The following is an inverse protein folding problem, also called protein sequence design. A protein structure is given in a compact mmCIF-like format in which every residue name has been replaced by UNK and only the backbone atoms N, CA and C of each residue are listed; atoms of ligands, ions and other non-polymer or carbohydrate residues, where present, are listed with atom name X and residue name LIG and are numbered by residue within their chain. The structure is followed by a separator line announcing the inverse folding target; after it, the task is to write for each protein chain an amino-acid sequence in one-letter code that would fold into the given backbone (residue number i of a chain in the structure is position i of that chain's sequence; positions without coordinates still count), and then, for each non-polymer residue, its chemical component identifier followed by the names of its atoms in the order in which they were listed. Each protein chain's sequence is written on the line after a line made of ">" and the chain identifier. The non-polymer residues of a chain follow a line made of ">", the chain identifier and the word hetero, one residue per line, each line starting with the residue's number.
data_IF_029029752937
#
_entry.id   IF_029029752937
#
_cell.length_a   1.000
_cell.length_b   1.000
_cell.length_c   1.000
_cell.angle_alpha   90.00
_cell.angle_beta   90.00
_cell.angle_gamma   90.00
#
_symmetry.space_group_name_H-M   'P 1'
#
loop_
_entity.id
_entity.type
_entity.pdbx_description
1 polymer ?
#
# COMPACT_ATOMS: atom_id res chain seq x y z
N UNK A 1 -0.82 3.76 -4.25
CA UNK A 1 0.16 3.06 -4.93
C UNK A 1 1.81 3.63 -5.26
N UNK A 2 2.83 3.00 -5.22
CA UNK A 2 4.22 3.90 -5.77
C UNK A 2 4.23 4.31 -7.40
N UNK A 3 4.88 4.76 -8.08
CA UNK A 3 5.21 5.01 -9.44
C UNK A 3 6.11 5.47 -9.76
N UNK A 4 7.10 4.71 -10.88
CA UNK A 4 8.49 4.80 -11.02
C UNK A 4 8.57 6.21 -12.69
N UNK A 5 9.48 6.74 -12.37
CA UNK A 5 9.96 7.61 -13.84
C UNK A 5 8.69 7.83 -15.17
N UNK A 6 7.88 8.25 -14.47
CA UNK A 6 6.23 9.11 -14.97
C UNK A 6 6.67 10.66 -15.17
N UNK A 7 7.62 11.19 -14.11
CA UNK A 7 7.39 12.74 -14.27
C UNK A 7 7.86 12.87 -15.37
N UNK A 8 7.27 14.64 -15.67
CA UNK A 8 7.29 14.97 -16.89
C UNK A 8 7.38 13.85 -18.51
N UNK A 9 6.71 12.77 -18.29
CA UNK A 9 6.31 11.67 -19.42
C UNK A 9 5.30 11.18 -19.74
N UNK A 10 4.66 12.28 -20.57
CA UNK A 10 3.50 12.40 -21.30
C UNK A 10 2.83 10.96 -21.73
N UNK A 11 4.01 10.32 -22.54
CA UNK A 11 3.88 8.99 -23.12
C UNK A 11 3.57 7.94 -22.26
N UNK A 12 3.68 8.10 -20.76
CA UNK A 12 3.70 6.90 -19.92
C UNK A 12 2.07 7.49 -18.96
N UNK A 13 1.66 6.15 -19.29
CA UNK A 13 0.23 6.07 -18.44
C UNK A 13 -0.11 6.03 -16.91
N UNK A 14 -0.35 7.35 -17.14
CA UNK A 14 -0.19 8.04 -14.83
C UNK A 14 -1.00 7.15 -14.23
N UNK A 15 -2.53 6.32 -14.93
CA UNK A 15 -3.44 5.57 -13.88
C UNK A 15 -2.46 3.83 -13.74
N UNK A 16 -1.22 3.40 -13.69
CA UNK A 16 -0.43 2.28 -13.72
C UNK A 16 0.78 2.71 -12.46
N UNK A 17 0.66 1.66 -11.03
CA UNK A 17 1.05 1.91 -10.14
C UNK A 17 2.35 0.71 -10.62
N UNK A 18 3.54 0.59 -10.09
CA UNK A 18 4.28 -0.10 -9.87
C UNK A 18 4.98 -1.05 -8.88
N UNK A 19 5.57 -1.77 -8.82
CA UNK A 19 5.77 -2.99 -7.36
C UNK A 19 7.28 -1.79 -6.62
N UNK A 20 7.77 -0.57 -7.31
CA UNK A 20 8.93 -0.12 -6.45
C UNK A 20 9.98 -1.17 -6.02
N UNK A 21 9.99 -2.43 -5.91
CA UNK A 21 10.60 -3.67 -5.17
C UNK A 21 10.29 -3.25 -3.55
N UNK A 22 9.19 -2.94 -3.03
CA UNK A 22 8.76 -2.31 -1.72
C UNK A 22 8.82 -3.81 -0.85
N UNK A 23 9.08 -3.99 0.10
CA UNK A 23 9.59 -4.72 0.85
C UNK A 23 8.32 -4.56 2.32
N UNK A 24 8.49 -3.53 2.26
CA UNK A 24 7.64 -3.52 4.37
C UNK A 24 6.65 -1.60 3.60
N UNK A 25 5.59 -2.10 4.11
CA UNK A 25 5.06 -0.38 4.63
C UNK A 25 4.33 -0.12 5.92
N UNK A 26 4.64 1.05 6.53
CA UNK A 26 4.15 1.02 7.90
C UNK A 26 3.28 2.48 7.93
N UNK A 27 2.57 2.45 8.24
CA UNK A 27 1.82 4.08 8.83
C UNK A 27 2.10 3.71 10.40
N UNK A 28 2.55 4.63 10.89
CA UNK A 28 2.80 5.24 12.70
C UNK A 28 1.69 6.26 13.03
N UNK A 29 0.63 6.04 13.69
CA UNK A 29 -0.34 6.76 13.77
C UNK A 29 -0.26 7.20 15.35
N UNK A 30 0.27 8.58 15.74
CA UNK A 30 0.79 8.67 17.05
C UNK A 30 1.94 7.79 17.41
N UNK A 31 2.74 7.28 16.72
CA UNK A 31 4.00 6.19 17.19
C UNK A 31 3.45 4.87 17.49
N UNK A 32 2.37 4.42 16.77
CA UNK A 32 1.87 3.19 17.02
C UNK A 32 2.03 2.66 15.84
N UNK A 33 2.54 1.53 14.80
CA UNK A 33 3.04 1.09 13.68
C UNK A 33 1.61 0.46 13.28
N UNK A 34 1.19 0.43 11.84
CA UNK A 34 0.12 -0.31 11.28
C UNK A 34 0.91 -0.87 10.07
N UNK A 35 0.64 -1.97 9.57
CA UNK A 35 0.20 -3.66 10.66
C UNK A 35 1.42 -3.36 11.37
N UNK A 36 1.38 -4.04 12.33
CA UNK A 36 2.01 -4.27 13.93
C UNK A 36 3.14 -5.51 13.19
N UNK A 37 2.91 -6.50 11.84
CA UNK A 37 4.20 -7.13 11.43
C UNK A 37 4.34 -6.60 9.92
N UNK A 38 5.70 -6.57 10.02
CA UNK A 38 6.34 -6.57 8.66
C UNK A 38 5.43 -7.56 7.38
N UNK A 39 5.08 -6.78 6.37
CA UNK A 39 4.76 -7.56 4.86
C UNK A 39 5.69 -8.14 4.71
N UNK A 40 6.79 -8.36 4.63
CA UNK A 40 8.13 -8.91 4.17
C UNK A 40 7.99 -9.39 2.47
N UNK A 41 7.34 -8.24 1.83
CA UNK A 41 6.91 -8.68 0.29
C UNK A 41 8.18 -8.91 -0.05
N UNK A 42 7.49 -9.97 -1.35
CA UNK A 42 8.71 -10.01 -2.41
C UNK A 42 8.11 -10.59 -3.47
N UNK A 43 7.91 -9.90 -4.33
CA UNK A 43 6.99 -10.01 -5.39
C UNK A 43 7.55 -11.10 -6.79
N UNK A 44 9.25 -11.39 -6.45
CA UNK A 44 9.74 -12.28 -7.58
C UNK A 44 9.18 -13.90 -6.96
N UNK A 45 9.37 -13.87 -5.51
CA UNK A 45 8.96 -15.18 -5.10
C UNK A 45 7.10 -15.44 -4.62
N UNK A 46 6.28 -14.54 -5.94
CA UNK A 46 5.19 -14.30 -5.29
C UNK A 46 4.59 -14.03 -4.13
N UNK A 47 5.20 -13.36 -2.85
CA UNK A 47 5.08 -13.04 -1.41
C UNK A 47 4.59 -11.85 -1.69
N UNK A 48 3.19 -11.81 -2.19
CA UNK A 48 2.54 -10.31 -2.49
C UNK A 48 1.03 -10.91 -2.27
N UNK A 49 0.61 -12.15 -1.90
CA UNK A 49 -0.60 -12.62 -1.40
C UNK A 49 -1.12 -11.74 -0.37
N UNK A 50 -0.59 -11.58 0.81
CA UNK A 50 -1.10 -10.17 2.34
C UNK A 50 -1.06 -8.98 1.19
N UNK A 51 -0.64 -8.70 0.16
CA UNK A 51 -0.73 -7.17 -0.29
C UNK A 51 -2.30 -7.14 -0.76
N UNK A 52 -2.41 -8.53 -1.61
CA UNK A 52 -3.76 -8.57 -2.45
C UNK A 52 -4.83 -8.83 -1.74
N UNK A 53 -4.66 -9.61 -0.51
CA UNK A 53 -5.96 -9.93 0.80
C UNK A 53 -6.32 -8.32 1.31
N UNK A 54 -5.12 -7.89 1.52
CA UNK A 54 -5.10 -6.33 1.95
C UNK A 54 -6.46 -5.55 1.14
N UNK A 55 -6.04 -5.27 0.05
CA UNK A 55 -6.80 -4.95 -1.32
C UNK A 55 -8.31 -5.44 -1.29
N UNK A 56 -8.37 -6.41 -1.38
CA UNK A 56 -9.47 -7.32 -1.17
C UNK A 56 -10.24 -7.12 -0.32
N UNK A 57 -10.20 -7.32 1.22
CA UNK A 57 -10.41 -6.77 2.21
C UNK A 57 -10.81 -5.45 2.29
N UNK A 58 -10.58 -4.13 2.19
CA UNK A 58 -10.95 -3.14 1.87
C UNK A 58 -12.08 -2.36 1.51
N UNK A 59 -12.84 -3.32 0.54
CA UNK A 59 -14.26 -3.35 -0.42
C UNK A 59 -14.69 -4.17 1.38
N UNK A 60 -14.80 -5.52 1.29
CA UNK A 60 -15.66 -5.74 2.83
C UNK A 60 -15.93 -4.60 3.73
N UNK A 61 -14.38 -3.85 4.70
CA UNK A 61 -14.72 -3.21 5.44
C UNK A 61 -15.57 -1.70 5.18
N UNK A 62 -14.86 -1.28 3.46
CA UNK A 62 -15.56 -0.34 3.09
C UNK A 62 -17.46 0.27 2.88
N UNK A 63 -17.79 -0.77 2.08
CA UNK A 63 -18.83 -1.05 1.32
C UNK A 63 -19.69 -2.00 2.28
N UNK A 64 -19.25 -2.49 3.51
CA UNK A 64 -19.99 -3.19 4.70
C UNK A 64 -20.91 -4.60 3.91
N UNK A 65 -19.69 -4.94 2.58
CA UNK A 65 -20.17 -6.19 1.96
C UNK A 65 -19.57 -7.19 2.53
N UNK A 66 -20.29 -8.50 3.11
CA UNK A 66 -20.12 -10.02 3.35
C UNK A 66 -19.24 -10.70 2.38
N UNK A 67 -19.20 -10.03 0.97
CA UNK A 67 -18.90 -10.54 -0.14
C UNK A 67 -17.73 -9.86 -0.51
N UNK A 68 -16.33 -10.12 -0.89
CA UNK A 68 -15.14 -9.45 -1.45
C UNK A 68 -15.39 -9.74 -3.03
N UNK A 69 -15.76 -8.61 -3.79
CA UNK A 69 -15.66 -8.60 -5.32
C UNK A 69 -14.32 -7.88 -5.77
N UNK A 70 -13.50 -8.26 -5.74
CA UNK A 70 -12.09 -7.42 -6.54
C UNK A 70 -12.39 -7.12 -8.13
N UNK A 71 -12.13 -5.71 -7.92
CA UNK A 71 -12.11 -5.04 -10.02
C UNK A 71 -11.19 -6.47 -10.42
N UNK A 72 -10.11 -6.23 -9.80
CA UNK A 72 -8.23 -6.52 -10.40
C UNK A 72 -8.37 -8.10 -9.94
N UNK A 73 -7.83 -9.02 -11.01
CA UNK A 73 -7.50 -10.15 -10.77
C UNK A 73 -6.25 -10.50 -10.01
N UNK A 74 -5.70 -11.16 -9.08
CA UNK A 74 -4.04 -10.85 -8.68
C UNK A 74 -3.37 -10.73 -9.17
N UNK A 75 -3.02 -11.65 -10.62
CA UNK A 75 -1.89 -10.84 -11.79
C UNK A 75 -1.81 -9.21 -12.17
N UNK A 76 -3.30 -9.18 -12.93
CA UNK A 76 -3.61 -7.91 -13.01
C UNK A 76 -3.68 -6.92 -11.96
N UNK A 77 -3.96 -6.83 -11.07
CA UNK A 77 -3.63 -6.55 -9.57
C UNK A 77 -2.20 -5.90 -9.52
N UNK A 78 -1.48 -6.89 -9.19
CA UNK A 78 0.20 -6.83 -9.52
C UNK A 78 1.01 -6.44 -10.44
N UNK A 79 0.70 -6.59 -11.35
CA UNK A 79 0.83 -5.84 -13.06
C UNK A 79 0.69 -3.85 -12.94
N UNK A 80 -0.66 -3.80 -12.69
CA UNK A 80 -1.04 -2.38 -12.89
C UNK A 80 -1.07 -1.48 -11.76
N UNK A 81 -1.88 -2.38 -11.03
CA UNK A 81 -2.24 -1.56 -9.21
C UNK A 81 -1.46 -1.80 -7.93
N UNK A 82 -0.62 -2.71 -7.58
CA UNK A 82 0.12 -3.17 -6.44
C UNK A 82 -0.24 -2.05 -5.42
N UNK A 83 -1.77 -1.42 -4.68
CA UNK A 83 -1.62 -0.86 -3.65
C UNK A 83 -1.88 -1.40 -2.68
N UNK A 84 -0.79 -0.59 -1.19
CA UNK A 84 -1.34 -1.23 -0.16
C UNK A 84 -2.12 -0.74 0.59
N UNK A 85 -2.79 -1.39 1.36
CA UNK A 85 -4.28 -0.66 1.93
C UNK A 85 -4.02 -1.09 3.22
N UNK A 86 -3.53 -0.17 4.53
CA UNK A 86 -3.40 -0.17 5.51
C UNK A 86 -4.84 0.09 6.55
N UNK A 87 -5.44 -0.83 6.92
CA UNK A 87 -6.41 -1.06 7.90
C UNK A 87 -6.29 -0.07 9.10
N UNK A 88 -6.59 0.76 9.73
CA UNK A 88 -6.25 1.63 11.06
C UNK A 88 -7.70 1.45 12.17
N UNK A 89 -8.97 0.57 11.39
CA UNK A 89 -9.97 1.11 12.24
C UNK A 89 -10.21 -0.01 13.77
N UNK A 90 -8.65 -0.61 13.43
CA UNK A 90 -9.07 -0.92 15.09
C UNK A 90 -7.70 -0.44 15.77
N UNK A 91 -7.40 0.80 15.69
CA UNK A 91 -6.99 1.58 16.40
C UNK A 91 -7.01 1.76 17.86
N UNK A 92 -6.08 1.91 18.96
CA UNK A 92 -6.85 2.21 20.30
C UNK A 92 -7.09 3.89 20.46
N UNK A 93 -8.00 4.26 20.86
CA UNK A 93 -8.42 5.58 21.64
C UNK A 93 -7.77 5.75 22.31
N UNK A 94 -6.54 5.34 23.26
CA UNK A 94 -5.99 5.79 24.01
C UNK A 94 -5.44 6.86 24.19
N UNK A 95 -5.99 8.04 24.51
CA UNK A 95 -5.51 9.18 24.46
C UNK A 95 -5.82 10.08 24.27
N UNK A 96 -6.61 11.30 24.15
CA UNK A 96 -6.85 12.65 23.67
C UNK A 96 -5.72 12.98 23.06
N UNK A 97 -5.08 12.93 21.96
CA UNK A 97 -4.28 14.12 21.57
C UNK A 97 -5.19 15.21 20.35
N UNK A 98 -4.74 16.43 20.71
CA UNK A 98 -5.66 17.29 20.07
C UNK A 98 -5.00 17.34 18.56
N UNK A 99 -4.05 16.47 18.02
CA UNK A 99 -3.65 16.42 17.02
C UNK A 99 -3.28 14.76 16.52
N UNK A 100 -3.83 14.35 15.55
CA UNK A 100 -3.26 13.14 15.20
C UNK A 100 -1.51 12.91 14.09
N UNK A 101 -0.62 12.53 14.87
CA UNK A 101 0.69 12.58 13.78
C UNK A 101 0.50 11.31 12.76
N UNK A 102 0.61 11.87 11.56
CA UNK A 102 0.63 10.19 10.87
C UNK A 102 1.94 10.50 10.07
N UNK A 103 2.68 8.97 10.24
CA UNK A 103 4.12 8.97 9.75
C UNK A 103 3.80 7.51 9.14
N UNK A 104 4.11 7.84 7.31
CA UNK A 104 4.52 6.73 6.51
C UNK A 104 5.71 6.18 6.42
N UNK A 105 6.12 4.84 6.35
CA UNK A 105 7.92 4.20 6.45
C UNK A 105 7.33 3.23 5.00
N UNK A 106 8.07 3.59 4.11
CA UNK A 106 8.23 2.49 3.06
C UNK A 106 9.93 2.06 2.61
N UNK A 107 9.96 0.37 3.14
CA UNK A 107 11.11 0.16 2.97
C UNK A 107 11.21 -0.91 1.30
N UNK A 108 12.42 -0.90 0.66
CA UNK A 108 12.78 -1.45 -0.10
C UNK A 108 13.65 -2.09 -0.54
N UNK A 109 13.96 -3.30 -1.67
CA UNK A 109 14.97 -3.61 -1.45
C UNK A 109 15.89 -3.30 -2.53
N UNK A 110 15.46 -2.33 -3.02
CA UNK A 110 16.33 -1.47 -3.93
C UNK A 110 16.20 0.07 -3.73
N UNK A 111 16.99 1.02 -3.74
CA UNK A 111 16.71 2.06 -4.09
C UNK A 111 15.34 2.65 -4.15
N UNK A 112 14.93 3.26 -3.64
CA UNK A 112 13.66 4.45 -4.30
C UNK A 112 14.43 5.18 -4.99
N UNK A 113 15.08 5.18 -6.88
CA UNK A 113 15.21 6.23 -7.13
C UNK A 113 14.30 7.44 -7.34
N UNK A 114 14.86 8.96 -6.91
CA UNK A 114 14.34 10.20 -7.26
C UNK A 114 12.85 10.56 -8.47
N UNK A 115 12.67 9.46 -9.18
CA UNK A 115 11.40 8.96 -9.80
C UNK A 115 10.41 8.14 -9.15
N UNK A 116 10.62 7.64 -8.06
CA UNK A 116 9.77 6.91 -7.41
C UNK A 116 9.13 8.18 -6.22
N UNK A 117 7.91 8.56 -6.80
CA UNK A 117 7.46 9.52 -5.92
C UNK A 117 6.23 8.87 -6.09
N UNK A 118 5.70 8.92 -4.42
CA UNK A 118 3.69 8.92 -4.14
C UNK A 118 3.28 10.14 -4.73
N UNK A 119 3.29 10.48 -6.15
CA UNK A 119 1.70 11.56 -6.10
C UNK A 119 1.19 11.82 -5.42
N UNK A 120 0.92 12.21 -4.53
CA UNK A 120 -0.45 12.73 -3.62
C UNK A 120 -0.21 14.18 -3.93
#
# INVERSE_FOLDING_TARGET
>A
GLQKGRKNQITKDCSVFDKCDVTNVKVLLNSVAYPYDNLNLDFNKNNFSILYDMYTSFQESYYEKRIRNPLLSPSTFLENAPIVVIDTSKQNDSGTASSVDVQLEIEASKPLTVNCNSDI
#
